data_IF_107757460906
#
_entry.id   IF_107757460906
#
_cell.length_a   1.000
_cell.length_b   1.000
_cell.length_c   1.000
_cell.angle_alpha   90.00
_cell.angle_beta   90.00
_cell.angle_gamma   90.00
#
_symmetry.space_group_name_H-M   'P 1'
#
loop_
_entity.id
_entity.type
_entity.pdbx_description
1 polymer ?
#
# COMPACT_ATOMS: atom_id res chain seq x y z
N UNK A 1 6.42 1.73 19.56
CA UNK A 1 6.29 2.72 18.35
C UNK A 1 5.83 4.05 18.52
N UNK A 2 6.31 4.85 18.24
CA UNK A 2 5.60 6.20 18.76
C UNK A 2 4.68 6.54 17.61
N UNK A 3 3.42 6.44 17.71
CA UNK A 3 2.56 7.32 16.80
C UNK A 3 2.84 8.97 15.85
N UNK A 4 2.69 9.12 14.61
CA UNK A 4 2.95 10.17 13.98
C UNK A 4 2.31 10.92 14.37
N UNK A 5 2.89 12.58 14.63
CA UNK A 5 2.03 13.93 14.74
C UNK A 5 0.84 13.51 14.55
N UNK A 6 -0.22 14.33 14.69
CA UNK A 6 -2.01 14.21 14.31
C UNK A 6 -1.45 15.25 12.60
N UNK A 7 -0.81 16.26 12.57
CA UNK A 7 -0.78 16.96 11.48
C UNK A 7 0.42 16.30 10.46
N UNK A 8 1.07 15.41 10.29
CA UNK A 8 1.42 14.76 9.63
C UNK A 8 0.33 13.43 9.04
N UNK A 9 -0.32 12.84 9.72
CA UNK A 9 -0.96 12.20 9.66
C UNK A 9 -2.32 12.39 8.66
N UNK A 10 -2.97 13.60 9.13
CA UNK A 10 -3.80 14.67 8.24
C UNK A 10 -3.41 14.75 6.87
N UNK A 11 -1.97 15.21 6.65
CA UNK A 11 -1.34 15.27 5.84
C UNK A 11 -1.01 14.31 4.89
N UNK A 12 -0.82 12.86 5.09
CA UNK A 12 -0.94 11.72 4.44
C UNK A 12 -2.29 11.36 3.76
N UNK A 13 -3.26 11.26 4.57
CA UNK A 13 -4.70 11.23 4.14
C UNK A 13 -4.85 11.81 3.34
N UNK A 14 -4.67 13.54 3.51
CA UNK A 14 -4.56 14.13 2.47
C UNK A 14 -4.15 13.58 0.75
N UNK A 15 -3.08 13.49 1.16
CA UNK A 15 -2.37 12.70 -0.02
C UNK A 15 -3.02 11.52 -0.81
N UNK A 16 -3.65 10.66 0.34
CA UNK A 16 -4.13 9.81 -0.19
C UNK A 16 -5.32 9.89 -0.55
N UNK A 17 -6.07 10.94 -0.18
CA UNK A 17 -7.61 11.22 -0.98
C UNK A 17 -7.67 12.07 -2.29
N UNK A 18 -6.47 13.12 -2.30
CA UNK A 18 -5.84 13.68 -3.82
C UNK A 18 -5.72 12.17 -4.90
N UNK A 19 -4.75 11.23 -4.61
CA UNK A 19 -4.73 10.46 -5.22
C UNK A 19 -6.14 9.69 -5.65
N UNK A 20 -6.90 9.45 -4.53
CA UNK A 20 -7.83 8.34 -5.09
C UNK A 20 -8.76 8.83 -5.78
N UNK A 21 -9.06 10.08 -5.42
CA UNK A 21 -9.81 11.40 -6.61
C UNK A 21 -9.76 11.61 -7.78
N UNK A 22 -8.12 11.64 -8.12
CA UNK A 22 -8.15 11.70 -9.66
C UNK A 22 -7.51 10.25 -10.46
N UNK A 23 -8.18 9.37 -9.29
CA UNK A 23 -7.82 7.92 -10.22
C UNK A 23 -9.59 7.40 -10.48
N UNK A 24 -10.08 7.44 -11.75
CA UNK A 24 -11.39 7.31 -11.88
C UNK A 24 -12.30 5.55 -11.22
N UNK A 25 -11.26 4.72 -11.07
CA UNK A 25 -11.61 3.18 -10.51
C UNK A 25 -11.50 3.59 -8.80
N UNK A 26 -11.22 4.74 -8.61
CA UNK A 26 -10.52 4.46 -6.80
C UNK A 26 -11.54 5.55 -6.57
N UNK A 27 -11.75 6.68 -7.06
CA UNK A 27 -12.85 8.43 -7.26
C UNK A 27 -14.25 7.54 -6.52
N UNK A 28 -14.79 6.34 -6.34
CA UNK A 28 -15.64 6.07 -6.09
C UNK A 28 -15.72 5.59 -4.66
N UNK A 29 -14.59 5.75 -3.88
CA UNK A 29 -14.55 4.65 -2.82
C UNK A 29 -15.06 5.44 -1.75
N UNK A 30 -16.06 5.00 -0.76
CA UNK A 30 -16.38 5.93 0.72
C UNK A 30 -14.59 6.58 0.89
N UNK A 31 -15.34 8.09 1.81
CA UNK A 31 -14.00 8.59 2.40
C UNK A 31 -13.86 7.65 3.72
N UNK A 32 -14.65 6.64 4.27
CA UNK A 32 -14.20 5.92 5.20
C UNK A 32 -13.39 4.93 4.71
N UNK A 33 -12.87 4.55 3.38
CA UNK A 33 -12.21 3.64 3.66
C UNK A 33 -10.59 4.50 3.27
N UNK A 34 -10.61 5.36 3.22
CA UNK A 34 -8.79 6.24 3.88
C UNK A 34 -8.90 5.85 5.64
N UNK A 35 -9.56 5.81 6.14
CA UNK A 35 -9.83 5.60 7.81
C UNK A 35 -9.62 3.40 8.32
N UNK A 36 -9.84 3.08 6.92
CA UNK A 36 -9.88 1.67 7.08
C UNK A 36 -8.50 0.93 6.38
N UNK A 37 -8.08 1.54 5.41
CA UNK A 37 -7.18 0.87 4.34
C UNK A 37 -5.20 1.73 4.59
N UNK A 38 -5.75 2.94 4.74
CA UNK A 38 -4.31 4.32 4.59
C UNK A 38 -4.26 4.48 6.03
N UNK A 39 -4.96 5.40 7.28
CA UNK A 39 -4.77 5.52 8.31
C UNK A 39 -4.02 4.43 9.31
N UNK A 40 -4.46 2.91 8.82
CA UNK A 40 -3.31 2.23 9.81
C UNK A 40 -2.07 2.02 9.43
N UNK A 41 -1.95 2.61 8.15
CA UNK A 41 -0.80 2.04 7.41
C UNK A 41 0.13 3.22 7.85
N UNK A 42 -0.36 4.33 7.69
CA UNK A 42 0.35 5.91 8.17
C UNK A 42 0.48 5.45 9.87
N UNK A 43 -0.25 5.20 10.27
CA UNK A 43 -0.35 4.94 11.93
C UNK A 43 1.18 3.67 12.06
N UNK A 44 0.87 3.18 11.76
CA UNK A 44 1.99 2.27 11.45
C UNK A 44 3.51 2.21 10.69
N UNK A 45 3.84 3.50 10.64
CA UNK A 45 4.85 3.77 9.23
C UNK A 45 5.10 2.71 8.27
N UNK A 46 4.07 1.79 7.55
CA UNK A 46 3.80 1.11 6.42
C UNK A 46 3.50 1.51 5.06
N UNK A 47 2.85 2.96 5.43
CA UNK A 47 3.15 3.79 3.82
C UNK A 47 4.29 4.31 3.22
N UNK A 48 4.46 4.59 2.14
CA UNK A 48 5.38 5.55 1.52
C UNK A 48 4.60 6.36 0.34
N UNK A 49 4.79 7.86 0.55
CA UNK A 49 3.81 8.72 -0.93
C UNK A 49 5.28 8.75 -1.41
N UNK A 50 5.12 9.30 -2.70
CA UNK A 50 6.20 9.57 -3.60
C UNK A 50 5.43 10.97 -4.62
N UNK A 51 6.84 11.64 -4.93
CA UNK A 51 6.38 13.07 -4.85
C UNK A 51 7.40 13.01 -6.67
N UNK A 52 6.78 13.95 -7.04
CA UNK A 52 7.79 14.61 -8.28
C UNK A 52 8.53 15.56 -7.72
N UNK A 53 9.36 16.24 -9.00
CA UNK A 53 10.44 17.03 -8.84
C UNK A 53 9.86 18.31 -8.31
N UNK A 54 8.60 18.91 -8.79
CA UNK A 54 7.85 19.89 -7.97
C UNK A 54 6.96 19.40 -6.75
N UNK A 55 7.28 18.57 -6.13
CA UNK A 55 6.81 18.14 -4.43
C UNK A 55 5.41 18.07 -4.96
N UNK A 56 4.51 17.33 -5.96
CA UNK A 56 3.43 17.15 -5.87
C UNK A 56 3.23 15.35 -5.57
N UNK A 57 2.40 15.28 -5.17
CA UNK A 57 2.04 13.49 -4.36
C UNK A 57 1.65 13.18 -6.12
N UNK A 58 2.34 12.06 -6.37
CA UNK A 58 2.09 11.29 -7.83
C UNK A 58 1.74 9.86 -7.32
N UNK A 59 1.92 9.33 -6.26
CA UNK A 59 1.41 8.21 -5.78
C UNK A 59 1.75 7.38 -4.72
N UNK A 60 1.53 6.51 -4.25
CA UNK A 60 1.81 5.46 -2.88
C UNK A 60 1.90 4.11 -2.84
N UNK A 61 1.94 3.48 -1.61
CA UNK A 61 2.08 1.98 -1.60
C UNK A 61 2.17 1.71 -0.35
N UNK A 62 1.50 1.09 0.53
CA UNK A 62 0.95 0.25 1.78
C UNK A 62 1.89 -0.69 1.39
N UNK A 63 1.97 -1.64 3.17
CA UNK A 63 2.33 -2.71 3.32
C UNK A 63 1.84 -2.99 4.62
N UNK A 64 1.88 -4.42 4.95
CA UNK A 64 1.73 -4.86 6.08
C UNK A 64 2.77 -6.57 6.49
N UNK A 65 2.60 -6.60 7.51
CA UNK A 65 3.56 -7.76 8.06
C UNK A 65 2.40 -9.08 8.89
N UNK A 66 1.46 -9.50 8.08
CA UNK A 66 0.65 -10.35 8.46
C UNK A 66 1.14 -11.60 9.04
N UNK A 67 0.11 -12.20 10.07
CA UNK A 67 0.05 -13.34 10.56
C UNK A 67 0.15 -14.34 9.67
N UNK A 68 -0.03 -15.63 9.19
CA UNK A 68 -0.27 -16.65 8.32
C UNK A 68 -2.35 -16.57 8.73
N UNK A 69 -2.56 -16.83 9.30
CA UNK A 69 -4.26 -16.53 9.49
C UNK A 69 -4.68 -15.46 9.11
N UNK A 70 -4.52 -14.33 9.81
CA UNK A 70 -5.07 -13.48 9.21
C UNK A 70 -5.07 -12.88 7.68
N UNK A 71 -4.21 -13.39 6.99
CA UNK A 71 -3.85 -12.94 5.81
C UNK A 71 -4.57 -13.97 4.93
N UNK A 72 -5.01 -15.50 5.38
CA UNK A 72 -5.90 -16.16 5.18
C UNK A 72 -7.23 -15.54 4.92
N UNK A 73 -7.90 -15.26 6.18
CA UNK A 73 -9.46 -14.40 6.29
C UNK A 73 -9.35 -13.22 5.66
N UNK A 74 -8.13 -12.39 5.51
CA UNK A 74 -8.49 -11.07 5.05
C UNK A 74 -8.39 -11.53 3.24
N UNK A 75 -8.09 -12.30 2.85
CA UNK A 75 -8.35 -13.01 1.01
C UNK A 75 -9.55 -13.79 0.88
N UNK A 76 -9.82 -14.46 2.09
CA UNK A 76 -11.15 -14.98 1.83
C UNK A 76 -12.27 -14.27 2.37
N UNK A 77 -12.40 -13.02 2.21
CA UNK A 77 -13.00 -11.87 2.96
C UNK A 77 -13.72 -12.35 4.17
N UNK A 78 -13.63 -12.53 5.23
CA UNK A 78 -13.94 -13.04 6.54
C UNK A 78 -13.61 -12.09 7.18
N UNK A 79 -12.82 -11.18 7.19
CA UNK A 79 -12.41 -9.73 7.60
C UNK A 79 -12.12 -8.68 6.41
N UNK A 80 -12.75 -7.33 6.60
CA UNK A 80 -12.80 -6.47 5.70
C UNK A 80 -11.77 -5.44 5.73
N UNK A 81 -11.25 -5.17 6.79
CA UNK A 81 -10.45 -4.09 7.51
C UNK A 81 -9.52 -4.83 8.75
N UNK A 82 -8.15 -4.63 8.52
CA UNK A 82 -7.16 -4.99 9.44
C UNK A 82 -7.30 -3.92 10.51
N UNK A 83 -7.39 -5.06 12.00
CA UNK A 83 -6.90 -3.91 13.19
C UNK A 83 -5.60 -4.09 13.36
N UNK A 84 -5.32 -2.32 13.76
CA UNK A 84 -4.10 -2.05 13.94
C UNK A 84 -2.76 -3.05 14.23
N UNK A 85 -2.91 -3.41 15.83
CA UNK A 85 -1.78 -4.88 16.01
C UNK A 85 -1.75 -6.16 14.42
N UNK A 86 -3.14 -6.03 13.72
CA UNK A 86 -2.41 -7.00 12.38
C UNK A 86 -1.79 -6.79 11.49
N UNK A 87 -1.54 -5.10 11.66
CA UNK A 87 -0.30 -4.68 10.61
C UNK A 87 1.09 -5.17 10.73
N UNK A 88 0.93 -5.90 11.72
CA UNK A 88 2.74 -5.87 12.48
C UNK A 88 2.86 -7.47 13.14
N UNK A 89 1.54 -8.08 13.00
CA UNK A 89 1.44 -9.36 14.06
C UNK A 89 2.78 -10.11 13.20
N UNK A 90 3.05 -10.39 11.93
CA UNK A 90 3.20 -11.68 11.89
C UNK A 90 5.02 -11.33 10.42
N UNK A 91 5.26 -12.51 9.96
CA UNK A 91 6.53 -12.44 8.88
C UNK A 91 6.20 -12.13 7.75
N UNK A 92 5.10 -12.77 7.48
CA UNK A 92 4.86 -12.36 5.77
C UNK A 92 4.50 -11.03 5.31
N UNK A 93 5.66 -10.20 4.45
CA UNK A 93 5.31 -9.57 3.63
C UNK A 93 4.02 -9.17 2.32
N UNK A 94 3.25 -8.55 3.13
CA UNK A 94 2.28 -8.06 2.14
C UNK A 94 1.83 -6.67 1.70
N UNK A 95 1.73 -6.47 0.51
CA UNK A 95 1.81 -4.82 -0.32
C UNK A 95 0.18 -4.66 -0.22
N UNK A 96 -0.58 -4.28 0.43
CA UNK A 96 -1.90 -3.89 0.41
C UNK A 96 -2.50 -3.25 -0.25
N UNK A 97 -1.90 -1.80 -0.84
CA UNK A 97 -2.29 -0.87 -1.63
C UNK A 97 -1.25 -0.56 -2.50
N UNK A 98 -1.25 -0.10 -3.90
CA UNK A 98 -0.01 0.64 -4.52
C UNK A 98 -1.59 1.20 -5.68
N UNK A 99 -0.68 2.54 -5.39
CA UNK A 99 -1.25 3.44 -6.45
C UNK A 99 -0.49 4.71 -7.16
N UNK A 100 -0.70 4.88 -8.46
CA UNK A 100 0.27 5.90 -8.88
C UNK A 100 -0.66 6.57 -10.11
N UNK A 101 -0.69 7.91 -10.44
CA UNK A 101 -1.21 8.37 -11.46
C UNK A 101 -1.02 8.42 -12.83
N UNK A 102 -1.63 8.01 -13.91
CA UNK A 102 -1.00 8.26 -15.31
C UNK A 102 -0.13 8.59 -15.60
N UNK A 103 0.52 8.38 -16.24
CA UNK A 103 1.99 8.60 -16.52
C UNK A 103 3.10 8.92 -15.57
N UNK A 104 2.55 8.48 -14.40
CA UNK A 104 3.54 8.87 -12.82
C UNK A 104 4.01 6.89 -12.50
N UNK A 105 3.41 6.39 -13.23
CA UNK A 105 3.46 4.91 -12.86
C UNK A 105 4.82 4.14 -12.65
N UNK A 106 5.78 4.46 -14.12
CA UNK A 106 7.25 4.27 -13.44
C UNK A 106 7.92 4.81 -12.23
N UNK A 107 7.94 6.28 -12.21
CA UNK A 107 8.44 6.51 -11.00
C UNK A 107 8.03 5.99 -9.81
N UNK A 108 6.31 5.77 -9.55
CA UNK A 108 6.23 5.02 -8.68
C UNK A 108 6.76 3.67 -8.40
N UNK A 109 6.81 2.66 -9.55
CA UNK A 109 7.21 1.49 -9.56
C UNK A 109 8.76 1.47 -9.26
N UNK A 110 10.05 2.91 -9.51
CA UNK A 110 11.02 2.59 -9.37
C UNK A 110 11.46 2.62 -8.00
N UNK A 111 10.80 3.70 -7.19
CA UNK A 111 10.51 4.08 -5.82
C UNK A 111 10.53 2.58 -4.95
N UNK A 112 8.85 1.76 -5.61
CA UNK A 112 9.01 0.66 -4.69
C UNK A 112 10.16 -0.43 -5.69
N UNK A 113 10.37 -0.67 -5.93
CA UNK A 113 11.52 -1.50 -6.35
C UNK A 113 12.98 -1.54 -5.49
N UNK A 114 13.19 -0.23 -5.81
CA UNK A 114 13.99 0.01 -4.72
C UNK A 114 13.83 0.06 -2.94
N UNK A 115 12.70 0.25 -2.53
CA UNK A 115 12.74 -0.44 -0.94
C UNK A 115 12.30 -1.76 -0.88
N UNK A 116 12.02 -1.96 -2.06
CA UNK A 116 11.81 -3.98 -2.18
C UNK A 116 12.71 -4.54 -2.79
N UNK A 117 14.52 -3.71 -2.63
CA UNK A 117 15.71 -4.44 -2.96
C UNK A 117 16.47 -5.18 -2.44
N UNK A 118 16.24 -6.46 -2.44
CA UNK A 118 16.78 -7.59 -1.40
C UNK A 118 15.66 -7.95 -0.44
N UNK A 119 14.32 -7.16 -0.62
CA UNK A 119 13.46 -7.78 0.02
C UNK A 119 13.08 -9.56 -0.24
N UNK A 120 12.62 -10.40 1.36
CA UNK A 120 12.17 -11.60 0.75
C UNK A 120 11.04 -11.53 0.00
N UNK A 121 10.46 -12.73 -0.24
CA UNK A 121 9.31 -13.57 -1.45
C UNK A 121 8.14 -12.19 -0.20
N UNK A 122 7.01 -11.63 -1.07
CA UNK A 122 6.08 -10.66 -0.64
C UNK A 122 4.83 -11.36 -1.51
N UNK A 123 4.20 -10.68 -0.73
CA UNK A 123 2.28 -11.31 -1.70
C UNK A 123 2.20 -9.69 -2.00
N UNK A 124 1.27 -9.67 -3.36
CA UNK A 124 0.37 -8.76 -3.73
C UNK A 124 -1.10 -8.60 -3.38
N UNK A 125 -1.95 -7.44 -3.05
CA UNK A 125 -3.20 -7.76 -3.06
C UNK A 125 -3.54 -6.62 -4.01
N UNK A 126 -4.33 -7.37 -4.66
CA UNK A 126 -5.54 -6.85 -5.54
C UNK A 126 -6.73 -6.33 -4.96
N UNK A 127 -7.41 -5.26 -5.53
CA UNK A 127 -8.51 -4.77 -4.73
C UNK A 127 -9.60 -4.53 -6.24
N UNK A 128 -10.84 -4.86 -6.26
CA UNK A 128 -12.32 -4.64 -6.93
C UNK A 128 -12.05 -2.49 -6.92
N UNK A 129 -13.30 -2.38 -8.24
CA UNK A 129 -13.22 -1.37 -8.37
C UNK A 129 -14.76 -0.83 -7.11
N UNK A 130 -14.97 -1.80 -6.22
CA UNK A 130 -15.72 -1.71 -4.91
C UNK A 130 -14.50 -1.49 -3.77
N UNK A 131 -13.70 -2.07 -3.73
CA UNK A 131 -12.33 -2.03 -2.86
C UNK A 131 -12.47 -3.34 -1.99
N UNK A 132 -13.18 -4.49 -2.41
CA UNK A 132 -13.28 -6.23 -2.05
C UNK A 132 -11.75 -6.77 -2.85
N UNK A 133 -11.11 -7.70 -1.95
CA UNK A 133 -10.03 -8.20 -2.18
C UNK A 133 -10.42 -8.91 -3.14
N UNK A 134 -9.90 -8.92 -4.59
CA UNK A 134 -9.52 -10.22 -5.66
C UNK A 134 -9.01 -10.78 -6.13
N UNK A 135 -7.82 -10.56 -5.97
CA UNK A 135 -6.59 -11.52 -6.38
C UNK A 135 -5.49 -11.21 -5.19
N UNK A 136 -4.85 -12.05 -4.96
CA UNK A 136 -3.74 -12.12 -4.32
C UNK A 136 -2.29 -12.48 -5.12
N UNK A 137 -1.02 -12.27 -5.18
CA UNK A 137 -0.04 -12.80 -6.19
C UNK A 137 1.50 -12.78 -5.15
N UNK A 138 2.06 -14.11 -5.21
CA UNK A 138 2.99 -14.27 -4.74
C UNK A 138 4.10 -13.76 -5.86
N UNK A 139 4.99 -12.45 -5.09
CA UNK A 139 6.41 -12.23 -6.22
C UNK A 139 7.65 -12.65 -5.28
N UNK A 140 8.09 -13.45 -6.06
CA UNK A 140 9.93 -13.74 -4.83
C UNK A 140 10.73 -12.65 -5.21
N UNK A 141 11.04 -12.28 -4.23
CA UNK A 141 12.23 -11.30 -3.61
C UNK A 141 13.20 -10.77 -4.73
N UNK A 142 13.75 -11.94 -5.60
CA UNK A 142 15.20 -12.36 -6.34
C UNK A 142 14.41 -10.97 -7.98
N UNK A 143 13.21 -11.64 -8.20
CA UNK A 143 12.81 -10.80 -9.30
C UNK A 143 12.88 -9.40 -9.31
N UNK A 144 12.43 -8.90 -8.40
CA UNK A 144 12.60 -7.11 -7.76
C UNK A 144 14.21 -6.65 -8.23
N UNK A 145 14.64 -7.57 -7.21
CA UNK A 145 16.38 -7.41 -8.00
C UNK A 145 16.78 -7.13 -9.25
N UNK A 146 16.19 -8.49 -10.39
CA UNK A 146 16.50 -8.44 -11.84
C UNK A 146 16.09 -7.37 -12.35
N UNK A 147 14.72 -7.01 -11.82
CA UNK A 147 13.79 -5.93 -12.47
C UNK A 147 14.76 -4.74 -12.36
N UNK A 148 14.89 -4.32 -11.31
CA UNK A 148 15.84 -3.14 -10.80
C UNK A 148 17.00 -2.76 -11.45
N UNK A 149 17.52 -4.10 -11.77
CA UNK A 149 19.25 -4.12 -12.72
C UNK A 149 18.87 -4.29 -13.97
N UNK A 150 17.63 -4.42 -14.59
CA UNK A 150 17.55 -4.06 -15.74
C UNK A 150 17.22 -2.70 -16.43
N UNK A 151 16.71 -1.58 -15.32
CA UNK A 151 16.99 -0.01 -15.77
C UNK A 151 18.15 0.38 -15.56
#
# INVERSE_FOLDING_TARGET
MELPRLDALHRELGYAAFLNARISERATYPIGSLRAWVEPAILMRQARFVFDEAGQVIGYYTWAYLAHDIAERYIKKDILVLELAEWCEGNSLWIIDFVALSGAVMKVVRAFLSDMNGCADFNFLSRSRNGTVQRSMRVQGRRVTEVLNAY
#
